data_IF_605139957007
#
_entry.id   IF_605139957007
#
_cell.length_a   1.000
_cell.length_b   1.000
_cell.length_c   1.000
_cell.angle_alpha   90.00
_cell.angle_beta   90.00
_cell.angle_gamma   90.00
#
_symmetry.space_group_name_H-M   'P 1'
#
loop_
_entity.id
_entity.type
_entity.pdbx_description
1 polymer ?
#
# COMPACT_ATOMS: atom_id res chain seq x y z
N UNK A 1 -42.67 -23.01 -39.18
CA UNK A 1 -43.01 -23.13 -37.70
C UNK A 1 -44.22 -22.33 -37.15
N UNK A 2 -44.62 -22.72 -35.89
CA UNK A 2 -45.25 -21.33 -34.81
C UNK A 2 -44.16 -20.22 -34.58
N UNK A 3 -44.52 -19.22 -34.21
CA UNK A 3 -44.65 -18.68 -33.75
C UNK A 3 -44.29 -17.64 -32.37
N UNK A 4 -43.95 -16.02 -33.01
CA UNK A 4 -44.46 -15.10 -31.65
C UNK A 4 -43.36 -14.99 -30.77
N UNK A 5 -42.92 -14.20 -30.48
CA UNK A 5 -43.44 -13.00 -30.18
C UNK A 5 -42.45 -11.97 -29.57
N UNK A 6 -42.37 -10.74 -30.41
CA UNK A 6 -41.59 -9.53 -29.37
C UNK A 6 -41.87 -8.90 -28.59
N UNK A 7 -41.03 -8.60 -27.31
CA UNK A 7 -41.56 -8.04 -26.27
C UNK A 7 -40.13 -6.66 -25.83
N UNK A 8 -40.53 -5.82 -26.14
CA UNK A 8 -39.79 -4.53 -26.06
C UNK A 8 -40.43 -3.74 -24.61
N UNK A 9 -39.30 -3.40 -24.05
CA UNK A 9 -39.70 -2.54 -22.32
C UNK A 9 -38.79 -1.70 -22.12
N UNK A 10 -39.10 -0.57 -23.02
CA UNK A 10 -38.59 0.93 -22.93
C UNK A 10 -38.98 0.99 -21.41
N UNK A 11 -38.20 1.64 -20.39
CA UNK A 11 -38.26 2.18 -19.06
C UNK A 11 -37.80 3.32 -19.02
N UNK A 12 -38.59 4.45 -19.35
CA UNK A 12 -38.55 6.28 -19.52
C UNK A 12 -38.03 6.75 -18.19
N UNK A 13 -37.01 7.31 -18.62
CA UNK A 13 -36.57 8.51 -17.66
C UNK A 13 -37.70 9.39 -17.49
N UNK A 14 -38.11 9.92 -16.36
CA UNK A 14 -38.96 11.13 -15.84
C UNK A 14 -37.68 12.52 -14.96
N UNK A 15 -37.68 13.04 -15.69
CA UNK A 15 -37.09 14.33 -15.38
C UNK A 15 -38.01 15.30 -15.14
N UNK A 16 -38.17 15.76 -13.68
CA UNK A 16 -39.67 16.51 -12.99
C UNK A 16 -39.68 16.92 -11.45
N UNK A 17 -38.66 17.47 -10.75
CA UNK A 17 -38.58 18.22 -10.35
C UNK A 17 -38.72 19.70 -10.48
N UNK A 18 -39.58 20.96 -9.78
CA UNK A 18 -40.27 21.94 -10.41
C UNK A 18 -39.00 23.12 -10.00
N UNK A 19 -38.85 24.33 -10.43
CA UNK A 19 -38.55 25.34 -10.08
C UNK A 19 -39.83 25.77 -9.44
N UNK A 20 -38.25 27.05 -8.26
CA UNK A 20 -38.98 27.94 -7.19
C UNK A 20 -40.43 28.45 -7.02
N UNK A 21 -40.79 28.26 -6.08
CA UNK A 21 -42.09 29.18 -5.16
C UNK A 21 -41.61 29.42 -4.20
N UNK A 22 -41.26 30.99 -4.28
CA UNK A 22 -41.00 32.22 -3.22
C UNK A 22 -42.46 32.47 -2.63
N UNK A 23 -42.52 31.99 -1.53
CA UNK A 23 -44.05 32.57 -0.78
C UNK A 23 -43.83 32.96 0.74
N UNK A 24 -43.32 34.04 1.02
CA UNK A 24 -43.29 34.42 2.23
C UNK A 24 -44.10 34.34 3.61
N UNK A 25 -43.64 33.99 5.09
CA UNK A 25 -44.53 34.30 6.24
C UNK A 25 -44.84 33.09 6.54
N UNK A 26 -44.29 32.48 7.46
CA UNK A 26 -44.59 32.47 9.05
C UNK A 26 -43.38 32.15 9.99
N UNK A 27 -43.45 32.69 10.73
CA UNK A 27 -42.29 32.89 12.18
C UNK A 27 -42.67 31.76 12.80
N UNK A 28 -41.59 30.59 12.67
CA UNK A 28 -42.07 29.68 14.26
C UNK A 28 -40.65 29.45 14.90
N UNK A 29 -39.72 30.19 15.38
CA UNK A 29 -38.11 30.39 16.04
C UNK A 29 -38.26 28.51 16.85
N UNK A 30 -37.91 28.18 15.91
CA UNK A 30 -37.25 26.21 16.61
C UNK A 30 -36.38 26.82 16.89
N UNK A 31 -35.56 27.02 17.98
CA UNK A 31 -34.09 27.14 18.13
C UNK A 31 -33.21 25.70 17.93
N UNK A 32 -32.75 25.64 16.52
CA UNK A 32 -32.22 24.49 16.11
C UNK A 32 -30.76 24.48 16.89
N UNK A 33 -30.18 22.92 17.86
CA UNK A 33 -29.47 22.77 17.98
C UNK A 33 -28.27 22.90 17.26
N UNK A 34 -27.14 23.38 17.62
CA UNK A 34 -25.94 23.34 16.61
C UNK A 34 -25.73 22.43 15.89
N UNK A 35 -25.79 21.78 14.81
CA UNK A 35 -25.62 21.04 13.94
C UNK A 35 -24.06 21.18 14.18
N UNK A 36 -23.71 19.63 15.04
CA UNK A 36 -22.42 19.76 15.16
C UNK A 36 -21.76 19.51 13.37
N UNK A 37 -20.59 20.59 13.40
CA UNK A 37 -20.51 20.44 11.73
C UNK A 37 -19.45 18.94 11.76
N UNK A 38 -19.76 18.15 10.71
CA UNK A 38 -19.69 16.34 10.70
C UNK A 38 -18.62 16.83 9.98
N UNK A 39 -17.61 16.45 10.84
CA UNK A 39 -15.96 16.28 10.26
C UNK A 39 -15.57 15.74 8.92
N UNK A 40 -14.63 16.22 8.73
CA UNK A 40 -14.59 15.96 6.87
C UNK A 40 -14.87 14.67 6.86
N UNK A 41 -15.26 14.04 6.06
CA UNK A 41 -15.70 12.59 5.74
C UNK A 41 -13.84 12.44 5.33
N UNK A 42 -13.14 11.29 6.08
CA UNK A 42 -11.74 11.20 5.36
C UNK A 42 -11.83 10.17 4.54
N UNK A 43 -11.35 10.41 3.79
CA UNK A 43 -11.41 9.32 2.15
C UNK A 43 -10.02 8.14 2.68
N UNK A 44 -10.15 6.75 3.25
CA UNK A 44 -9.52 6.26 3.71
C UNK A 44 -8.66 5.44 2.98
N UNK A 45 -9.81 5.41 1.89
CA UNK A 45 -8.85 4.74 0.34
C UNK A 45 -7.78 5.38 -0.18
N UNK A 46 -7.66 6.67 -0.38
CA UNK A 46 -6.90 8.08 -0.73
C UNK A 46 -5.36 7.84 0.47
N UNK A 47 -5.79 7.66 1.78
CA UNK A 47 -4.85 7.90 3.12
C UNK A 47 -3.65 6.08 2.82
N UNK A 48 -4.62 5.45 2.78
CA UNK A 48 -3.71 3.59 2.10
C UNK A 48 -2.93 4.11 1.16
N UNK A 49 -3.31 4.25 0.09
CA UNK A 49 -2.57 4.77 -1.42
C UNK A 49 -1.61 5.67 -0.84
N UNK A 50 -1.44 6.44 -0.81
CA UNK A 50 -0.66 7.68 0.18
C UNK A 50 0.15 6.94 1.15
N UNK A 51 0.02 6.34 2.37
CA UNK A 51 0.87 5.51 3.42
C UNK A 51 1.90 4.22 1.93
N UNK A 52 0.86 3.59 1.37
CA UNK A 52 1.34 2.39 0.41
C UNK A 52 3.12 3.26 -0.35
N UNK A 53 2.43 4.51 -0.85
CA UNK A 53 3.53 5.15 -1.49
C UNK A 53 4.64 6.11 -0.44
N UNK A 54 4.70 6.25 0.45
CA UNK A 54 5.30 6.80 1.30
C UNK A 54 6.38 5.82 2.26
N UNK A 55 5.69 4.67 1.95
CA UNK A 55 6.40 3.24 2.79
C UNK A 55 7.38 2.49 1.41
N UNK A 56 7.16 3.00 -0.11
CA UNK A 56 7.96 2.53 -0.86
C UNK A 56 9.40 4.18 -1.44
N UNK A 57 8.73 4.96 -0.47
CA UNK A 57 9.67 5.87 -0.75
C UNK A 57 10.78 6.23 0.15
N UNK A 58 10.59 5.36 1.66
CA UNK A 58 10.99 5.21 2.26
C UNK A 58 12.27 4.10 1.88
N UNK A 59 11.71 3.42 1.62
CA UNK A 59 12.57 1.53 1.28
C UNK A 59 13.69 2.30 -0.15
N UNK A 60 12.76 2.90 -0.90
CA UNK A 60 14.04 3.14 -1.76
C UNK A 60 15.03 3.94 -1.78
N UNK A 61 15.14 4.96 -0.52
CA UNK A 61 15.61 6.10 0.10
C UNK A 61 17.38 5.18 0.67
N UNK A 62 16.95 4.29 0.98
CA UNK A 62 18.04 3.35 1.88
C UNK A 62 18.45 1.94 1.05
N UNK A 63 17.73 1.87 -0.27
CA UNK A 63 17.91 0.31 -0.57
C UNK A 63 18.95 0.01 -1.72
N UNK A 64 19.53 1.26 -2.02
CA UNK A 64 20.30 1.23 -3.29
C UNK A 64 21.28 0.28 -3.89
N UNK A 65 22.37 0.29 -2.53
CA UNK A 65 23.35 -0.85 -2.83
C UNK A 65 22.53 -2.45 -2.42
N UNK A 66 21.68 -2.74 -1.29
CA UNK A 66 21.14 -3.82 -1.53
C UNK A 66 20.75 -4.24 -3.03
N UNK A 67 20.03 -3.93 -4.22
CA UNK A 67 19.09 -3.67 -4.77
C UNK A 67 20.64 -3.92 -6.21
N UNK A 68 21.12 -2.96 -5.63
CA UNK A 68 23.12 -3.38 -6.93
C UNK A 68 23.35 -4.33 -6.69
N UNK A 69 23.33 -4.83 -5.39
CA UNK A 69 23.96 -6.32 -5.28
C UNK A 69 23.11 -7.39 -5.72
N UNK A 70 21.96 -7.88 -5.44
CA UNK A 70 20.79 -8.63 -5.88
C UNK A 70 21.18 -8.57 -7.31
N UNK A 71 21.03 -7.41 -8.17
CA UNK A 71 21.05 -7.46 -9.60
C UNK A 71 22.63 -8.11 -10.17
N UNK A 72 23.84 -7.82 -9.61
CA UNK A 72 24.69 -8.27 -9.64
C UNK A 72 24.83 -9.42 -9.80
N UNK A 73 24.25 -10.81 -8.12
CA UNK A 73 23.99 -11.43 -7.75
C UNK A 73 23.02 -12.94 -9.17
N UNK A 74 22.44 -12.14 -9.36
CA UNK A 74 21.22 -12.90 -10.37
C UNK A 74 21.34 -12.67 -11.68
N UNK A 75 22.46 -12.06 -11.97
CA UNK A 75 22.33 -11.40 -13.46
C UNK A 75 22.83 -13.04 -14.00
N UNK A 76 21.84 -13.33 -14.86
CA UNK A 76 22.22 -14.25 -16.34
C UNK A 76 23.46 -14.49 -17.10
N UNK A 77 24.20 -15.34 -16.73
CA UNK A 77 25.85 -15.21 -17.70
C UNK A 77 26.44 -14.01 -17.16
N UNK A 78 26.55 -13.93 -16.21
CA UNK A 78 27.39 -13.29 -15.19
C UNK A 78 29.04 -14.27 -15.36
N UNK A 79 30.21 -12.86 -15.67
CA UNK A 79 31.29 -13.30 -15.41
C UNK A 79 31.75 -12.85 -14.41
N UNK A 80 32.95 -13.78 -14.51
CA UNK A 80 33.30 -13.76 -12.70
C UNK A 80 33.37 -11.99 -12.00
N UNK A 81 34.20 -11.85 -12.73
CA UNK A 81 34.59 -9.78 -12.70
C UNK A 81 33.17 -9.00 -12.59
N UNK A 82 31.94 -9.52 -12.71
CA UNK A 82 30.65 -9.03 -12.90
C UNK A 82 30.04 -9.16 -11.36
N UNK A 83 30.17 -10.47 -10.93
CA UNK A 83 29.87 -10.74 -9.79
C UNK A 83 29.55 -10.03 -8.62
N UNK A 84 28.66 -9.98 -7.62
CA UNK A 84 29.26 -8.76 -6.45
C UNK A 84 30.59 -9.15 -5.75
N UNK A 85 31.60 -8.58 -5.11
CA UNK A 85 32.52 -8.39 -4.16
C UNK A 85 31.96 -8.19 -2.91
N UNK A 86 32.92 -8.87 -1.61
CA UNK A 86 32.76 -8.43 -0.54
C UNK A 86 32.38 -7.55 -0.16
N UNK A 87 32.82 -5.99 -0.59
CA UNK A 87 32.77 -4.86 -0.41
C UNK A 87 30.87 -4.41 -1.11
N UNK A 88 30.86 -4.52 -2.06
CA UNK A 88 29.26 -4.66 -2.98
C UNK A 88 28.63 -4.99 -1.54
N UNK A 89 28.64 -6.84 -0.82
CA UNK A 89 28.00 -7.59 0.27
C UNK A 89 27.94 -6.63 1.17
N UNK A 90 29.23 -6.32 2.14
CA UNK A 90 28.60 -5.76 2.99
C UNK A 90 28.48 -4.18 2.70
N UNK A 91 28.44 -3.55 1.92
CA UNK A 91 27.36 -2.32 1.33
C UNK A 91 25.92 -2.92 1.72
N UNK A 92 25.12 -4.01 1.11
CA UNK A 92 24.27 -4.40 0.60
C UNK A 92 23.71 -4.57 1.97
N UNK A 93 24.02 -5.43 2.67
CA UNK A 93 24.23 -5.69 4.49
C UNK A 93 23.38 -4.77 5.50
N UNK A 94 24.53 -3.65 4.92
CA UNK A 94 24.19 -2.00 5.76
C UNK A 94 22.75 -1.16 5.09
N UNK A 95 22.55 -1.03 4.21
CA UNK A 95 21.49 -1.07 3.15
C UNK A 95 20.56 -1.54 3.64
N UNK A 96 20.36 -2.77 3.49
CA UNK A 96 18.86 -3.51 4.15
C UNK A 96 18.96 -3.95 5.66
N UNK A 97 19.95 -3.15 6.37
CA UNK A 97 19.76 -3.04 8.12
C UNK A 97 19.27 -1.67 8.13
N UNK A 98 19.79 -0.69 6.97
CA UNK A 98 19.10 0.47 7.23
C UNK A 98 17.77 0.94 7.01
N UNK A 99 16.97 -0.20 5.90
CA UNK A 99 15.60 0.19 5.48
C UNK A 99 15.20 -0.59 6.76
N UNK A 100 15.21 -2.02 7.26
CA UNK A 100 14.87 -2.74 8.44
C UNK A 100 14.22 -1.75 9.87
N UNK A 101 15.66 -0.54 9.57
CA UNK A 101 15.43 0.26 10.70
C UNK A 101 14.45 1.55 10.62
N UNK A 102 14.94 2.02 9.60
CA UNK A 102 14.05 3.08 8.46
C UNK A 102 12.23 2.62 9.07
N UNK A 103 11.64 1.29 8.55
CA UNK A 103 10.51 0.47 8.07
C UNK A 103 10.11 0.25 10.16
N UNK A 104 10.76 -0.35 10.83
CA UNK A 104 10.38 -0.07 12.39
C UNK A 104 10.42 1.04 13.20
N UNK A 105 10.44 2.05 12.30
CA UNK A 105 9.90 3.59 12.76
C UNK A 105 8.72 4.37 11.95
N UNK A 106 7.80 3.61 10.99
CA UNK A 106 7.17 4.00 10.86
C UNK A 106 5.93 4.18 11.45
N UNK A 107 5.17 5.22 11.18
CA UNK A 107 4.02 5.42 12.20
C UNK A 107 2.72 5.29 11.21
N UNK A 108 2.23 4.61 11.90
CA UNK A 108 0.84 4.85 10.86
C UNK A 108 -0.36 6.30 11.33
N UNK A 109 -0.61 6.72 10.14
CA UNK A 109 -1.26 7.84 10.37
C UNK A 109 -2.47 7.22 11.11
N UNK A 110 -3.05 9.04 11.55
CA UNK A 110 -4.24 9.23 12.70
C UNK A 110 -5.57 8.40 11.72
N UNK A 111 -5.92 8.70 10.70
CA UNK A 111 -6.65 8.81 9.22
C UNK A 111 -6.91 7.02 9.42
N UNK A 112 -6.08 6.30 9.37
CA UNK A 112 -5.79 4.89 9.39
C UNK A 112 -6.00 4.22 10.56
N UNK A 113 -6.64 4.45 11.83
CA UNK A 113 -6.79 4.17 12.91
C UNK A 113 -7.42 2.49 13.14
N UNK A 114 -7.99 2.05 12.31
CA UNK A 114 -8.96 1.69 11.84
C UNK A 114 -8.39 0.08 11.24
N UNK A 115 -7.21 0.45 10.52
CA UNK A 115 -6.65 -0.90 9.58
C UNK A 115 -4.66 -0.35 10.85
N UNK A 116 -4.75 0.13 12.05
CA UNK A 116 -3.08 0.01 12.25
C UNK A 116 -2.92 -1.12 12.72
N UNK A 117 -3.66 -1.92 12.93
CA UNK A 117 -2.79 -3.22 13.45
C UNK A 117 -2.60 -4.33 12.41
N UNK A 118 -3.20 -4.55 11.47
CA UNK A 118 -2.70 -5.09 10.19
C UNK A 118 -1.82 -4.01 9.48
N UNK A 119 -1.96 -3.00 9.60
CA UNK A 119 -0.25 -2.36 8.83
C UNK A 119 0.56 -2.64 9.12
N UNK A 120 0.96 -2.27 10.60
CA UNK A 120 1.85 -2.72 11.84
C UNK A 120 2.18 -4.26 11.78
N UNK A 121 1.46 -4.93 11.13
CA UNK A 121 1.99 -6.41 10.99
C UNK A 121 2.02 -6.63 9.93
N UNK A 122 2.06 -5.84 8.93
CA UNK A 122 2.40 -5.92 7.40
C UNK A 122 4.28 -5.10 7.26
N UNK A 123 4.16 -4.23 7.93
CA UNK A 123 5.53 -3.76 8.38
C UNK A 123 6.63 -3.74 8.76
N UNK A 124 5.84 -4.85 10.12
CA UNK A 124 6.52 -5.51 10.66
C UNK A 124 7.42 -6.85 10.21
N UNK A 125 6.51 -7.55 8.84
CA UNK A 125 7.44 -8.78 8.54
C UNK A 125 8.32 -8.01 7.64
N UNK A 126 7.98 -6.53 6.73
CA UNK A 126 8.74 -6.03 5.88
C UNK A 126 10.39 -5.88 6.40
N UNK A 127 10.01 -5.26 7.46
CA UNK A 127 11.33 -4.85 8.87
C UNK A 127 12.22 -6.06 8.92
N UNK A 128 10.99 -7.44 8.83
CA UNK A 128 11.63 -9.05 9.45
C UNK A 128 12.74 -9.43 8.03
N UNK A 129 11.95 -9.01 6.81
CA UNK A 129 12.99 -9.37 5.66
C UNK A 129 13.67 -9.04 5.22
N UNK A 130 13.93 -7.11 5.43
CA UNK A 130 15.31 -6.65 5.72
C UNK A 130 16.17 -7.31 6.19
N UNK A 131 15.92 -6.92 7.80
CA UNK A 131 17.13 -7.52 8.62
C UNK A 131 17.12 -8.82 8.04
N UNK A 132 16.83 -9.79 8.09
CA UNK A 132 17.15 -10.97 7.71
C UNK A 132 18.11 -11.13 6.26
N UNK A 133 17.63 -10.65 5.23
CA UNK A 133 18.56 -10.07 4.15
C UNK A 133 20.15 -9.34 4.81
N UNK A 134 19.79 -8.66 5.66
CA UNK A 134 20.93 -7.82 5.95
C UNK A 134 21.75 -8.91 6.97
N UNK A 135 21.35 -9.77 7.60
CA UNK A 135 21.69 -10.50 8.70
C UNK A 135 22.34 -11.45 7.62
N UNK A 136 22.31 -12.18 6.88
CA UNK A 136 22.35 -13.26 5.86
C UNK A 136 23.46 -12.76 4.53
N UNK A 137 23.59 -11.54 4.69
CA UNK A 137 24.45 -10.74 4.10
C UNK A 137 26.13 -11.32 4.19
N UNK A 138 25.88 -11.22 5.64
CA UNK A 138 27.37 -11.07 6.68
C UNK A 138 27.87 -12.55 6.22
N UNK A 139 27.53 -13.57 6.19
CA UNK A 139 27.65 -14.78 5.91
C UNK A 139 28.53 -14.25 4.28
N UNK A 140 29.42 -15.93 4.28
CA UNK A 140 30.60 -15.68 2.99
C UNK A 140 29.65 -16.54 1.81
N UNK A 141 28.25 -17.20 1.52
CA UNK A 141 27.40 -17.60 1.13
C UNK A 141 26.01 -17.23 1.00
N UNK A 142 25.27 -15.97 0.98
CA UNK A 142 24.37 -16.29 1.64
C UNK A 142 23.12 -16.46 0.64
N UNK A 143 22.07 -16.91 1.32
CA UNK A 143 20.83 -17.12 0.36
C UNK A 143 19.47 -16.39 1.18
N UNK A 144 19.08 -15.51 0.14
CA UNK A 144 17.48 -14.50 0.70
C UNK A 144 16.13 -15.03 0.61
N UNK A 145 16.19 -16.36 0.09
CA UNK A 145 15.24 -16.90 -0.17
C UNK A 145 13.88 -16.86 1.33
N UNK A 146 14.59 -17.45 2.17
CA UNK A 146 13.39 -17.20 3.63
C UNK A 146 13.52 -15.75 3.77
N UNK A 147 14.09 -14.62 3.61
CA UNK A 147 13.99 -13.15 3.83
C UNK A 147 13.14 -12.99 2.66
N UNK A 148 12.53 -13.07 1.48
CA UNK A 148 12.34 -13.01 0.50
C UNK A 148 10.32 -13.57 0.90
N UNK A 149 10.52 -15.10 1.40
CA UNK A 149 9.15 -15.35 2.07
C UNK A 149 8.49 -14.48 3.48
N UNK A 150 9.20 -14.03 3.80
CA UNK A 150 8.71 -12.97 5.12
C UNK A 150 8.02 -11.68 4.21
N UNK A 151 8.99 -11.49 3.24
CA UNK A 151 8.57 -10.17 2.49
C UNK A 151 7.03 -10.57 1.67
N UNK A 152 7.12 -11.65 0.93
CA UNK A 152 6.02 -11.91 0.70
C UNK A 152 4.69 -12.10 1.70
N UNK A 153 4.69 -12.49 2.87
CA UNK A 153 4.21 -12.55 3.83
C UNK A 153 3.81 -10.79 4.53
N UNK A 154 4.26 -10.25 4.36
CA UNK A 154 4.19 -8.57 4.29
C UNK A 154 3.15 -8.09 3.26
N UNK A 155 3.69 -8.75 2.07
CA UNK A 155 2.71 -8.74 1.45
C UNK A 155 1.13 -8.90 1.09
N UNK A 156 1.13 -10.17 1.55
CA UNK A 156 -0.04 -10.94 1.77
C UNK A 156 -1.08 -9.60 3.03
N UNK A 157 -0.50 -9.78 4.25
CA UNK A 157 -1.22 -8.90 5.15
C UNK A 157 -1.53 -7.40 4.31
N UNK A 158 -0.65 -6.67 3.96
CA UNK A 158 -0.83 -5.44 3.16
C UNK A 158 -2.16 -5.61 2.29
N UNK A 159 -1.88 -6.58 1.16
CA UNK A 159 -2.99 -7.10 0.55
C UNK A 159 -4.51 -6.67 1.01
N UNK A 160 -4.66 -7.96 2.29
CA UNK A 160 -5.87 -8.03 2.98
C UNK A 160 -6.48 -6.05 3.24
N UNK A 161 -4.96 -5.59 3.50
CA UNK A 161 -5.89 -4.73 4.56
C UNK A 161 -6.56 -3.53 2.90
N UNK A 162 -6.39 -3.46 1.74
CA UNK A 162 -6.18 -2.88 0.50
C UNK A 162 -7.95 -3.48 0.02
N UNK A 163 -8.21 -4.76 0.27
CA UNK A 163 -9.43 -5.33 0.12
C UNK A 163 -9.90 -5.44 1.24
N UNK A 164 -9.88 -4.81 2.25
CA UNK A 164 -10.89 -4.43 2.97
C UNK A 164 -11.37 -3.09 2.51
N UNK A 165 -10.97 -2.20 2.05
CA UNK A 165 -11.20 -1.12 1.32
C UNK A 165 -11.48 -1.01 0.22
N UNK A 166 -12.12 -2.28 -0.31
CA UNK A 166 -12.16 -2.44 -1.97
C UNK A 166 -11.24 -1.80 -2.74
N UNK A 167 -10.11 -1.66 -2.29
CA UNK A 167 -9.00 -1.48 -3.50
C UNK A 167 -8.35 -2.80 -4.30
N UNK A 168 -7.62 -3.44 -4.72
CA UNK A 168 -6.71 -4.01 -5.74
C UNK A 168 -5.32 -4.03 -4.11
N UNK A 169 -4.72 -5.44 -3.96
CA UNK A 169 -3.66 -5.64 -3.17
C UNK A 169 -2.87 -5.05 -4.03
N UNK A 170 -2.09 -4.30 -3.66
CA UNK A 170 -0.70 -3.28 -3.96
C UNK A 170 0.79 -4.51 -4.07
N UNK A 171 1.74 -3.99 -4.73
CA UNK A 171 3.01 -5.02 -4.60
C UNK A 171 3.94 -3.97 -4.41
N UNK A 172 4.80 -4.03 -3.24
CA UNK A 172 6.13 -3.35 -2.86
C UNK A 172 7.21 -3.58 -3.64
N UNK A 173 6.95 -4.86 -3.81
CA UNK A 173 8.62 -5.45 -4.69
C UNK A 173 8.35 -5.07 -6.31
N UNK A 174 7.27 -4.41 -6.80
CA UNK A 174 7.04 -3.57 -8.12
C UNK A 174 7.38 -2.18 -7.86
N UNK A 175 7.32 -1.33 -6.53
CA UNK A 175 7.75 -0.12 -6.54
C UNK A 175 8.76 0.17 -6.05
N UNK A 176 9.60 -0.89 -4.98
CA UNK A 176 11.34 -0.88 -4.93
C UNK A 176 12.10 -1.50 -5.57
N UNK A 177 12.98 -1.03 -5.62
CA UNK A 177 14.06 -0.39 -6.60
C UNK A 177 14.90 -2.02 -6.90
#
# INVERSE_FOLDING_TARGET
>A
MKKFLVSLSALTMAIGLTACTSNEEAKTEKKEEPKEAAAPKVDIKKELVKFYMDLGNKINAKDADLNTYVAKATKEDAKPEELPTAEDRAKASDSAGSVAAELNSVQIPAELKNQKTDLEAAIKDYAASYQAKADELKKDAPSLDAADEIFAQGEEKLGKVFEGEKLLPPSLAKQVN
#
